data_IF_652107760139
#
_entry.id   IF_652107760139
#
_cell.length_a   1.000
_cell.length_b   1.000
_cell.length_c   1.000
_cell.angle_alpha   90.00
_cell.angle_beta   90.00
_cell.angle_gamma   90.00
#
_symmetry.space_group_name_H-M   'P 1'
#
loop_
_entity.id
_entity.type
_entity.pdbx_description
1 polymer ?
#
# COMPACT_ATOMS: atom_id res chain seq x y z
N UNK A 1 6.14 -4.68 10.31
CA UNK A 1 5.04 -4.57 11.24
C UNK A 1 3.45 -4.34 10.92
N UNK A 2 2.70 -5.52 11.26
CA UNK A 2 1.04 -5.87 10.80
C UNK A 2 0.26 -4.51 11.98
N UNK A 3 -0.51 -3.76 10.79
CA UNK A 3 -1.15 -2.61 11.37
C UNK A 3 -2.91 -3.69 11.26
N UNK A 4 -3.89 -2.69 12.04
CA UNK A 4 -5.39 -3.92 11.66
C UNK A 4 -6.04 -3.97 10.62
N UNK A 5 -5.46 -3.73 9.80
CA UNK A 5 -5.79 -3.91 8.64
C UNK A 5 -4.86 -4.52 7.44
N UNK A 6 -4.00 -3.76 7.29
CA UNK A 6 -2.75 -4.02 6.98
C UNK A 6 -1.53 -5.07 7.17
N UNK A 7 -1.32 -6.42 6.53
CA UNK A 7 -0.52 -7.12 7.36
C UNK A 7 0.52 -7.02 6.89
N UNK A 8 0.82 -6.54 5.55
CA UNK A 8 2.53 -5.71 4.73
C UNK A 8 2.12 -5.70 3.56
N UNK A 9 3.21 -4.93 3.28
CA UNK A 9 3.73 -4.52 1.71
C UNK A 9 4.99 -4.83 1.02
N UNK A 10 4.80 -4.74 -0.26
CA UNK A 10 5.77 -4.67 -1.27
C UNK A 10 5.88 -3.87 -1.88
N UNK A 11 7.07 -3.52 -2.40
CA UNK A 11 7.46 -2.55 -3.35
C UNK A 11 8.23 -2.74 -4.47
N UNK A 12 7.66 -2.35 -5.58
CA UNK A 12 8.89 -3.02 -6.73
C UNK A 12 8.48 -1.60 -7.49
N UNK A 13 10.39 -0.75 -7.23
CA UNK A 13 10.80 0.13 -7.75
C UNK A 13 10.89 0.61 -9.36
N UNK A 14 10.94 -0.46 -9.93
CA UNK A 14 11.22 -0.54 -11.57
C UNK A 14 9.40 -0.09 -12.04
N UNK A 15 8.82 -0.39 -11.56
CA UNK A 15 7.32 -0.20 -11.97
C UNK A 15 6.82 0.55 -11.07
N UNK A 16 7.04 0.94 -10.38
CA UNK A 16 6.23 1.54 -9.27
C UNK A 16 5.02 1.12 -8.59
N UNK A 17 5.03 -0.30 -8.33
CA UNK A 17 3.73 -0.66 -7.62
C UNK A 17 4.15 -0.66 -6.47
N UNK A 18 2.90 -0.37 -5.34
CA UNK A 18 3.00 -0.55 -4.09
C UNK A 18 2.07 -2.01 -4.03
N UNK A 19 2.04 -3.14 -3.71
CA UNK A 19 1.26 -4.52 -3.24
C UNK A 19 1.30 -4.15 -2.04
N UNK A 20 -0.01 -4.41 -1.60
CA UNK A 20 -0.81 -4.54 -0.07
C UNK A 20 -1.28 -5.60 0.52
N UNK A 21 -1.10 -6.32 1.23
CA UNK A 21 -1.19 -7.23 1.71
C UNK A 21 -2.28 -7.37 2.72
N UNK A 22 -3.61 -7.25 3.01
CA UNK A 22 -4.46 -7.04 4.15
C UNK A 22 -4.19 -8.10 4.78
N UNK A 23 -4.69 -7.61 6.37
CA UNK A 23 -5.22 -8.99 6.96
C UNK A 23 -6.01 -10.33 6.77
N UNK A 24 -7.10 -9.87 6.20
CA UNK A 24 -7.99 -10.36 5.19
C UNK A 24 -7.52 -11.77 4.26
N UNK A 25 -5.99 -11.86 4.21
CA UNK A 25 -5.79 -12.56 2.99
C UNK A 25 -5.85 -11.96 1.00
N UNK A 26 -6.27 -10.61 1.03
CA UNK A 26 -6.81 -9.88 0.01
C UNK A 26 -5.18 -9.32 -0.33
N UNK A 27 -5.39 -9.48 -1.59
CA UNK A 27 -4.24 -8.38 -2.27
C UNK A 27 -4.27 -7.59 -2.81
N UNK A 28 -3.96 -6.19 -3.17
CA UNK A 28 -3.79 -5.34 -4.35
C UNK A 28 -2.64 -4.79 -4.87
N UNK A 29 -2.30 -4.46 -5.87
CA UNK A 29 -1.49 -3.70 -6.54
C UNK A 29 -2.19 -2.06 -6.57
N UNK A 30 -1.18 -1.20 -6.67
CA UNK A 30 -1.43 0.46 -6.34
C UNK A 30 -0.56 0.87 -7.71
N UNK A 31 -0.96 1.73 -8.74
CA UNK A 31 0.00 1.46 -9.74
C UNK A 31 0.70 3.06 -9.18
N UNK A 32 2.00 3.38 -10.03
CA UNK A 32 2.11 4.66 -10.46
C UNK A 32 2.85 5.04 -8.62
N UNK A 33 3.15 4.73 -7.78
CA UNK A 33 3.10 5.04 -6.40
C UNK A 33 4.67 5.42 -6.35
N UNK A 34 4.88 6.41 -6.00
CA UNK A 34 6.44 7.29 -6.27
C UNK A 34 7.30 6.68 -4.58
N UNK A 35 8.44 6.72 -4.47
CA UNK A 35 9.43 5.83 -3.31
C UNK A 35 9.21 6.52 -2.47
N UNK A 36 9.29 8.30 -2.62
CA UNK A 36 8.06 9.05 -1.23
C UNK A 36 7.11 8.87 -0.79
N UNK A 37 6.40 8.20 -1.17
CA UNK A 37 4.90 8.15 -0.61
C UNK A 37 5.06 6.73 -0.05
N UNK A 38 5.67 5.86 -0.59
CA UNK A 38 6.06 4.39 -0.14
C UNK A 38 7.20 4.90 1.48
N UNK A 39 7.71 5.79 1.42
CA UNK A 39 8.62 5.47 2.45
C UNK A 39 7.88 6.27 3.27
N UNK A 40 6.65 7.51 3.17
CA UNK A 40 6.14 7.94 4.37
C UNK A 40 5.24 6.98 5.02
N UNK A 41 4.56 6.38 3.72
CA UNK A 41 4.08 4.66 4.17
C UNK A 41 4.16 4.08 5.08
N UNK A 42 5.62 3.67 5.12
CA UNK A 42 6.59 2.56 5.71
C UNK A 42 6.89 3.61 7.11
N UNK A 43 6.98 5.10 7.38
CA UNK A 43 6.87 5.71 8.63
C UNK A 43 5.48 5.98 9.14
N UNK A 44 4.69 5.92 8.44
CA UNK A 44 3.64 5.93 9.14
C UNK A 44 2.96 5.20 10.44
N UNK A 45 2.67 5.66 11.64
CA UNK A 45 1.70 5.05 12.56
C UNK A 45 0.74 4.18 12.42
N UNK A 46 -0.04 4.56 11.42
CA UNK A 46 -1.41 3.68 11.22
C UNK A 46 -1.54 3.50 9.43
N UNK A 47 -1.08 2.29 9.26
CA UNK A 47 -1.15 2.25 7.70
C UNK A 47 -1.81 2.30 6.95
N UNK A 48 -3.33 1.37 8.17
CA UNK A 48 -4.97 1.60 7.19
C UNK A 48 -5.50 3.36 7.16
N UNK A 49 -4.94 3.88 8.02
CA UNK A 49 -5.16 5.23 8.25
C UNK A 49 -4.42 6.19 6.86
N UNK A 50 -3.23 5.88 6.87
CA UNK A 50 -2.70 6.61 5.72
C UNK A 50 -3.05 6.03 4.16
N UNK A 51 -3.54 4.63 4.42
CA UNK A 51 -3.98 3.86 2.74
C UNK A 51 -5.09 4.65 2.19
N UNK A 52 -5.63 4.45 3.18
CA UNK A 52 -7.15 4.70 3.12
C UNK A 52 -7.19 6.59 2.42
N UNK A 53 -6.40 7.64 3.11
CA UNK A 53 -6.54 8.99 2.86
C UNK A 53 -5.83 9.40 1.95
N UNK A 54 -4.24 8.81 1.80
CA UNK A 54 -3.66 8.87 0.68
C UNK A 54 -3.12 8.39 -0.16
N UNK A 55 -2.94 7.12 -0.22
CA UNK A 55 -3.14 5.72 -1.15
C UNK A 55 -4.25 5.77 -2.46
N UNK A 56 -5.68 4.91 -1.49
CA UNK A 56 -6.51 4.42 -1.92
C UNK A 56 -7.49 5.94 -2.87
N UNK A 57 -7.36 7.67 -2.82
CA UNK A 57 -8.23 8.02 -3.43
C UNK A 57 -6.91 8.44 -4.81
N UNK A 58 -5.99 8.74 -4.36
CA UNK A 58 -4.90 9.12 -5.53
C UNK A 58 -4.76 8.19 -6.59
N UNK A 59 -4.46 6.87 -6.42
CA UNK A 59 -3.42 5.92 -7.23
C UNK A 59 -4.43 4.54 -7.83
N UNK A 60 -4.43 4.37 -9.11
CA UNK A 60 -5.17 3.52 -9.35
C UNK A 60 -4.92 2.04 -8.65
N UNK A 61 -5.65 1.00 -8.33
CA UNK A 61 -5.53 -0.09 -8.31
C UNK A 61 -6.08 -1.32 -8.72
N UNK A 62 -5.87 -2.22 -8.41
CA UNK A 62 -6.07 -3.66 -9.18
C UNK A 62 -6.07 -4.47 -8.04
N UNK A 63 -6.82 -5.88 -7.82
CA UNK A 63 -7.12 -6.44 -6.75
C UNK A 63 -6.53 -8.18 -7.51
N UNK A 64 -5.98 -8.53 -7.06
CA UNK A 64 -4.97 -9.66 -7.29
C UNK A 64 -5.51 -10.95 -6.92
N UNK A 65 -5.71 -11.35 -5.58
CA UNK A 65 -6.53 -12.24 -4.82
C UNK A 65 -7.25 -11.95 -4.19
#
# INVERSE_FOLDING_TARGET
MPSSVVNHYIYFPETEVLRIIYQSGAVYDYFKVSPDVVEKFGKARSKGTFLNKVIKPKFKYLRIS
#
